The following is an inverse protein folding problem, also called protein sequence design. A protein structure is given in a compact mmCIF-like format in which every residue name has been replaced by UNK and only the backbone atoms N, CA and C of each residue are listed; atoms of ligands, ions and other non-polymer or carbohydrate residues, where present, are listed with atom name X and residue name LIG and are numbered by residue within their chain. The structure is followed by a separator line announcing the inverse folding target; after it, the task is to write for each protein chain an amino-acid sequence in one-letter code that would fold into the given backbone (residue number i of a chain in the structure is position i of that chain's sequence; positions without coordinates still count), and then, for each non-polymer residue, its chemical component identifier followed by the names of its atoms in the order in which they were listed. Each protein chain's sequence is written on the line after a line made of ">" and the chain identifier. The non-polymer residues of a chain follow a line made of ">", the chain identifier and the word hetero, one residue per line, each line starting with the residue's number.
data_IF_299041017313
#
_entry.id   IF_299041017313
#
_cell.length_a   1.000
_cell.length_b   1.000
_cell.length_c   1.000
_cell.angle_alpha   90.00
_cell.angle_beta   90.00
_cell.angle_gamma   90.00
#
_symmetry.space_group_name_H-M   'P 1'
#
loop_
_entity.id
_entity.type
_entity.pdbx_description
1 polymer ?
#
# COMPACT_ATOMS: atom_id res chain seq x y z
N UNK A 1 -4.73 0.74 -21.84
CA UNK A 1 -3.21 0.68 -20.66
C UNK A 1 -3.67 -0.62 -19.90
N UNK A 2 -3.95 -1.64 -19.73
CA UNK A 2 -4.19 -2.91 -18.54
C UNK A 2 -3.49 -2.44 -17.30
N UNK A 3 -4.02 -2.77 -16.60
CA UNK A 3 -3.26 -1.71 -15.14
C UNK A 3 -3.24 -3.35 -14.30
N UNK A 4 -2.07 -3.63 -14.20
CA UNK A 4 -2.32 -5.11 -13.50
C UNK A 4 -3.18 -5.48 -11.80
N UNK A 5 -3.67 -6.21 -11.36
CA UNK A 5 -4.09 -6.52 -9.96
C UNK A 5 -3.41 -6.90 -9.24
N UNK A 6 -2.88 -6.13 -8.19
CA UNK A 6 -1.45 -6.52 -7.35
C UNK A 6 -1.83 -6.00 -6.11
N UNK A 7 -1.41 -6.57 -4.78
CA UNK A 7 -1.47 -6.20 -3.67
C UNK A 7 -0.21 -5.70 -3.05
N UNK A 8 0.69 -5.69 -3.18
CA UNK A 8 2.08 -5.01 -3.34
C UNK A 8 2.77 -4.70 -4.40
N UNK A 9 3.61 -3.56 -4.42
CA UNK A 9 3.99 -2.74 -5.32
C UNK A 9 5.47 -2.61 -4.77
N UNK A 10 6.59 -2.17 -5.48
CA UNK A 10 7.83 -1.86 -5.69
C UNK A 10 7.79 -0.53 -5.62
N UNK A 11 8.07 0.68 -4.96
CA UNK A 11 9.35 1.40 -4.86
C UNK A 11 10.79 1.75 -4.99
N UNK A 12 11.49 1.64 -6.27
CA UNK A 12 12.74 1.88 -6.35
C UNK A 12 12.98 3.24 -5.32
N UNK A 13 14.35 3.10 -4.95
CA UNK A 13 14.89 4.04 -4.44
C UNK A 13 14.99 5.62 -5.26
N UNK A 14 14.49 6.61 -4.69
CA UNK A 14 14.23 7.87 -5.11
C UNK A 14 12.79 7.94 -5.76
N UNK A 15 12.15 7.09 -6.02
CA UNK A 15 10.81 7.48 -6.42
C UNK A 15 9.81 7.14 -5.95
N UNK A 16 8.79 7.99 -6.73
CA UNK A 16 7.40 7.72 -6.33
C UNK A 16 6.63 7.47 -7.60
N UNK A 17 5.49 6.78 -6.84
CA UNK A 17 4.93 6.06 -7.88
C UNK A 17 3.13 5.85 -7.12
N UNK A 18 2.04 5.78 -8.10
CA UNK A 18 0.67 5.75 -7.89
C UNK A 18 0.70 4.62 -7.96
N UNK A 19 -0.82 4.05 -7.62
CA UNK A 19 -1.63 3.06 -7.85
C UNK A 19 -2.97 3.36 -7.73
N UNK A 20 -4.11 2.51 -8.40
CA UNK A 20 -5.42 2.56 -8.21
C UNK A 20 -5.89 1.66 -7.13
N UNK A 21 -6.72 2.11 -6.21
CA UNK A 21 -6.83 1.10 -5.02
C UNK A 21 -8.70 1.58 -5.42
N UNK A 22 -9.56 0.49 -5.04
CA UNK A 22 -10.99 -0.03 -4.99
C UNK A 22 -11.39 0.46 -3.53
N UNK A 23 -11.88 1.15 -2.77
CA UNK A 23 -11.61 1.20 -1.02
C UNK A 23 -13.35 0.57 -0.72
N UNK A 24 -13.44 -0.41 -1.52
CA UNK A 24 -15.35 -0.70 -1.14
C UNK A 24 -15.63 -1.89 0.01
N UNK A 25 -14.51 -2.34 1.22
CA UNK A 25 -14.67 -2.48 2.38
C UNK A 25 -14.52 -1.37 3.50
N UNK A 26 -15.38 -1.07 3.87
CA UNK A 26 -15.49 -0.17 5.58
C UNK A 26 -14.34 -1.01 6.45
N UNK A 27 -13.37 -0.18 7.12
CA UNK A 27 -12.71 -0.08 8.39
C UNK A 27 -11.50 -0.06 8.28
N UNK A 28 -10.43 -0.28 9.49
CA UNK A 28 -9.04 -0.65 8.96
C UNK A 28 -8.52 -0.56 8.02
N UNK A 29 -7.64 -0.22 7.60
CA UNK A 29 -6.69 -0.85 6.28
C UNK A 29 -5.43 -0.16 6.55
N UNK A 30 -4.35 -1.78 6.70
CA UNK A 30 -2.77 -1.56 6.49
C UNK A 30 -2.14 -1.20 5.16
N UNK A 31 -1.28 0.04 5.71
CA UNK A 31 -0.46 -0.21 4.26
C UNK A 31 0.92 0.42 4.79
N UNK A 32 2.13 -0.72 4.69
CA UNK A 32 3.20 -1.06 5.43
C UNK A 32 4.27 -1.47 4.19
N UNK A 33 5.11 -1.18 4.47
CA UNK A 33 6.75 -2.15 3.83
C UNK A 33 6.75 -3.47 4.29
N UNK A 34 6.83 -4.10 3.18
CA UNK A 34 6.75 -5.64 3.56
C UNK A 34 7.86 -6.18 4.01
N UNK A 35 8.72 -5.54 4.17
CA UNK A 35 9.98 -5.68 4.80
C UNK A 35 9.90 -6.02 6.17
N UNK A 36 10.28 -7.27 6.89
CA UNK A 36 9.85 -7.50 8.08
C UNK A 36 10.62 -6.34 9.15
N UNK A 37 11.84 -6.36 9.00
CA UNK A 37 12.18 -5.63 9.58
C UNK A 37 12.33 -4.09 10.18
N UNK A 38 11.13 -3.53 8.83
CA UNK A 38 10.87 -2.07 8.72
C UNK A 38 9.38 -2.11 8.88
N UNK A 39 8.63 -2.90 8.65
CA UNK A 39 7.02 -3.08 9.29
C UNK A 39 7.23 -2.18 10.32
N UNK A 40 7.78 -2.53 11.73
CA UNK A 40 7.10 -1.84 13.59
C UNK A 40 7.44 -0.38 12.83
N UNK A 41 8.08 0.36 11.69
CA UNK A 41 7.84 1.50 12.24
C UNK A 41 7.47 2.14 10.65
N UNK A 42 7.74 1.51 9.81
CA UNK A 42 6.53 2.22 8.46
C UNK A 42 5.49 1.33 7.86
N UNK A 43 4.77 2.08 8.92
CA UNK A 43 3.38 1.61 8.83
C UNK A 43 2.19 2.87 8.24
N UNK A 44 1.12 2.77 7.55
CA UNK A 44 -0.21 3.85 7.96
C UNK A 44 -1.36 3.02 7.74
N UNK A 45 -2.08 3.41 9.18
CA UNK A 45 -2.93 2.57 9.30
C UNK A 45 -4.14 3.77 8.37
N UNK A 46 -5.15 3.43 8.11
CA UNK A 46 -6.10 3.86 7.01
C UNK A 46 -7.17 3.65 7.18
N UNK A 47 -8.53 4.77 7.48
CA UNK A 47 -9.77 4.00 7.54
C UNK A 47 -10.63 4.43 6.46
N UNK A 48 -11.13 3.49 6.01
CA UNK A 48 -12.80 3.22 5.30
C UNK A 48 -14.12 3.27 5.55
N UNK A 49 -14.83 4.50 6.06
CA UNK A 49 -15.79 5.14 6.60
C UNK A 49 -16.50 5.42 5.55
#
# INVERSE_FOLDING_TARGET
>A
KKIPRKHTVIVQPGAMISYLVNADAMGGWAYHCHLLYHMPGMFRHVVVS
#
